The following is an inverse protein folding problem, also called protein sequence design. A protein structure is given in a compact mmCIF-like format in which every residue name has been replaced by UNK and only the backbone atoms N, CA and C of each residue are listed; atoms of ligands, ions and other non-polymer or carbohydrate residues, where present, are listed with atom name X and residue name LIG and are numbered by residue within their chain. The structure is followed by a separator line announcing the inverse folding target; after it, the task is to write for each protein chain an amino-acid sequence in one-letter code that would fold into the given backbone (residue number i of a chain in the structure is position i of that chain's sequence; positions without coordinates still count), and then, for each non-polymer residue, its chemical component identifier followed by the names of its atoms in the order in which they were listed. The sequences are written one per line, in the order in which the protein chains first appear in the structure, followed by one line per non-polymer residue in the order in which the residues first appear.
data_IF_389663776180
#
_entry.id   IF_389663776180
#
_cell.length_a   1.000
_cell.length_b   1.000
_cell.length_c   1.000
_cell.angle_alpha   90.00
_cell.angle_beta   90.00
_cell.angle_gamma   90.00
#
_symmetry.space_group_name_H-M   'P 1'
#
loop_
_entity.id
_entity.type
_entity.pdbx_description
1 polymer ?
#
# COMPACT_ATOMS: atom_id res chain seq x y z
N UNK A 1 5.11 5.95 16.40
CA UNK A 1 3.79 5.64 15.02
C UNK A 1 4.69 6.36 13.61
N UNK A 2 4.74 6.17 13.04
CA UNK A 2 5.47 6.74 11.71
C UNK A 2 4.56 7.35 11.13
N UNK A 3 4.77 8.99 10.67
CA UNK A 3 3.52 10.08 9.97
C UNK A 3 3.63 9.58 8.74
N UNK A 4 2.74 9.89 8.24
CA UNK A 4 2.27 9.47 6.44
C UNK A 4 3.24 10.20 5.91
N UNK A 5 3.91 11.68 6.15
CA UNK A 5 5.37 11.99 6.00
C UNK A 5 6.77 11.06 5.86
N UNK A 6 6.77 10.52 6.77
CA UNK A 6 7.97 10.04 6.99
C UNK A 6 7.89 8.42 5.70
N UNK A 7 6.57 7.92 5.81
CA UNK A 7 6.37 7.20 4.69
C UNK A 7 6.46 7.23 3.20
N UNK A 8 5.73 8.58 3.25
CA UNK A 8 6.48 9.19 1.67
C UNK A 8 7.83 9.52 1.42
N UNK A 9 8.82 9.97 1.98
CA UNK A 9 9.80 9.99 2.02
C UNK A 9 10.58 9.06 1.68
N UNK A 10 10.23 7.87 2.60
CA UNK A 10 10.50 6.16 2.42
C UNK A 10 10.51 5.39 1.07
N UNK A 11 9.21 6.04 0.15
CA UNK A 11 8.54 5.15 -0.23
C UNK A 11 9.37 6.17 -1.96
N UNK A 12 9.58 7.30 -1.53
CA UNK A 12 10.55 8.31 -2.46
C UNK A 12 11.92 7.65 -2.14
N UNK A 13 12.67 6.88 -1.74
CA UNK A 13 13.86 6.79 -1.31
C UNK A 13 13.84 5.13 -2.21
N UNK A 14 12.84 4.59 -1.60
CA UNK A 14 12.76 3.13 -2.30
C UNK A 14 12.80 3.00 -3.43
N UNK A 15 12.25 4.03 -4.39
CA UNK A 15 11.83 4.30 -5.42
C UNK A 15 13.07 5.13 -6.18
N UNK A 16 13.82 5.23 -5.92
CA UNK A 16 14.91 6.17 -6.64
C UNK A 16 14.61 7.76 -6.87
N UNK A 17 13.66 8.30 -6.05
CA UNK A 17 12.86 9.34 -6.63
C UNK A 17 13.43 10.76 -6.24
N UNK A 18 14.14 11.45 -6.89
CA UNK A 18 14.58 13.05 -6.04
C UNK A 18 13.46 13.61 -5.47
N UNK A 19 14.31 14.44 -4.03
CA UNK A 19 12.98 15.33 -3.48
C UNK A 19 12.83 16.22 -4.68
N UNK A 20 13.25 16.88 -5.70
CA UNK A 20 13.07 18.38 -6.18
C UNK A 20 12.03 17.60 -7.67
N UNK A 21 12.25 16.05 -8.09
CA UNK A 21 11.31 15.52 -9.16
C UNK A 21 10.48 15.23 -8.32
N UNK A 22 10.04 14.55 -7.33
CA UNK A 22 8.45 14.43 -6.66
C UNK A 22 8.09 15.55 -6.32
N UNK A 23 8.37 16.87 -5.75
CA UNK A 23 8.03 18.20 -5.49
C UNK A 23 7.31 18.50 -6.75
N UNK A 24 8.12 18.21 -7.85
CA UNK A 24 7.37 18.66 -9.46
C UNK A 24 6.47 18.10 -9.78
N UNK A 25 6.20 16.74 -9.34
CA UNK A 25 5.14 15.92 -9.71
C UNK A 25 3.69 15.68 -9.04
N UNK A 26 4.03 16.05 -7.85
CA UNK A 26 2.75 16.66 -6.67
C UNK A 26 2.23 17.90 -6.73
N UNK A 27 3.13 18.88 -7.93
CA UNK A 27 2.70 20.53 -7.84
C UNK A 27 3.23 21.00 -6.66
N UNK A 28 3.91 20.90 -5.99
CA UNK A 28 4.04 21.65 -4.43
C UNK A 28 5.76 22.13 -4.71
N UNK A 29 5.83 23.16 -3.70
CA UNK A 29 7.44 23.38 -3.64
C UNK A 29 8.86 22.01 -2.78
N UNK A 30 9.98 21.95 -3.67
CA UNK A 30 10.75 21.13 -2.33
C UNK A 30 10.42 21.31 -0.96
N UNK A 31 10.58 22.92 -0.90
CA UNK A 31 10.59 23.29 0.74
C UNK A 31 9.67 22.27 1.71
N UNK A 32 8.18 22.59 1.06
CA UNK A 32 6.57 22.17 1.61
C UNK A 32 6.93 20.68 1.16
N UNK A 33 7.19 19.70 0.76
CA UNK A 33 7.53 18.73 0.43
C UNK A 33 8.73 18.19 1.33
N UNK A 34 9.61 18.45 1.78
CA UNK A 34 11.06 18.41 3.30
C UNK A 34 9.86 18.46 4.51
N UNK A 35 8.97 19.76 4.28
CA UNK A 35 8.62 20.18 5.84
C UNK A 35 7.55 18.76 5.98
N UNK A 36 7.12 18.62 5.11
CA UNK A 36 6.07 17.21 5.09
C UNK A 36 6.76 15.69 5.55
N UNK A 37 7.65 15.95 4.89
CA UNK A 37 8.59 14.27 5.26
C UNK A 37 9.66 14.59 6.38
N UNK A 38 9.78 15.45 7.05
CA UNK A 38 9.97 15.66 8.00
C UNK A 38 9.19 16.17 9.40
N UNK A 39 7.80 16.02 9.39
CA UNK A 39 7.35 16.26 10.36
C UNK A 39 7.10 17.50 10.54
N UNK A 40 7.81 18.42 9.94
CA UNK A 40 7.65 19.93 10.18
C UNK A 40 6.20 20.51 9.93
N UNK A 41 5.34 19.86 9.05
CA UNK A 41 4.18 20.32 8.64
C UNK A 41 3.28 18.63 8.42
N UNK A 42 2.50 18.54 8.75
CA UNK A 42 0.92 17.84 9.09
C UNK A 42 0.13 17.88 8.47
N UNK A 43 -0.13 19.35 7.61
CA UNK A 43 -1.42 19.37 6.97
C UNK A 43 -1.08 19.60 5.23
N UNK A 44 -1.36 18.74 4.44
CA UNK A 44 -1.54 18.57 3.56
C UNK A 44 -2.76 18.67 2.34
N UNK A 45 -2.79 19.52 1.35
CA UNK A 45 -3.86 19.73 0.41
C UNK A 45 -4.91 18.61 0.01
N UNK A 46 -5.98 18.30 0.11
CA UNK A 46 -6.39 16.63 -0.79
C UNK A 46 -6.01 16.37 -2.03
N UNK A 47 -5.79 17.07 -3.09
CA UNK A 47 -5.17 16.88 -4.27
C UNK A 47 -4.02 16.03 -3.96
N UNK A 48 -3.12 16.57 -3.49
CA UNK A 48 -1.57 16.26 -2.91
C UNK A 48 -1.79 14.87 -2.14
N UNK A 49 -2.44 14.79 -1.21
CA UNK A 49 -2.99 13.59 -0.85
C UNK A 49 -3.12 12.38 -1.35
N UNK A 50 -4.60 12.46 -2.20
CA UNK A 50 -4.67 12.00 -3.16
C UNK A 50 -3.82 11.15 -3.83
N UNK A 51 -3.10 12.01 -4.54
CA UNK A 51 -1.60 11.64 -5.32
C UNK A 51 -0.65 10.90 -4.60
N UNK A 52 -0.55 10.89 -3.48
CA UNK A 52 0.34 10.95 -2.33
C UNK A 52 0.12 9.30 -2.28
N UNK A 53 -1.11 8.81 -1.97
CA UNK A 53 -1.77 8.07 -1.25
C UNK A 53 -2.20 6.90 -2.80
N UNK A 54 -1.93 7.21 -3.89
CA UNK A 54 -1.89 6.16 -5.61
C UNK A 54 -0.67 5.66 -5.43
N UNK A 55 0.64 6.45 -4.61
CA UNK A 55 1.72 6.45 -5.19
C UNK A 55 2.57 5.37 -4.00
N UNK A 56 1.37 5.75 -2.90
CA UNK A 56 1.70 4.32 -1.88
C UNK A 56 1.73 3.03 -1.79
N UNK A 57 0.56 3.42 -2.93
CA UNK A 57 -0.53 1.77 -3.63
C UNK A 57 -1.88 1.54 -2.38
N UNK A 58 -2.12 2.73 -1.48
CA UNK A 58 -3.10 2.79 -0.32
C UNK A 58 -4.46 3.24 -1.63
N UNK A 59 -4.59 3.74 -1.98
CA UNK A 59 -5.71 3.75 -3.26
C UNK A 59 -5.39 3.39 -4.43
N UNK A 60 -6.18 2.88 -4.85
CA UNK A 60 -6.24 2.69 -6.39
C UNK A 60 -7.25 3.14 -6.98
N UNK A 61 -7.18 4.01 -8.12
CA UNK A 61 -8.00 4.89 -8.90
C UNK A 61 -9.10 3.96 -9.75
N UNK A 62 -9.31 2.59 -9.48
CA UNK A 62 -10.13 1.52 -10.25
C UNK A 62 -10.26 0.42 -9.21
N UNK A 63 -10.84 1.15 -7.98
CA UNK A 63 -10.98 0.05 -7.28
C UNK A 63 -12.68 0.05 -7.58
N UNK A 64 -12.73 -1.75 -8.02
CA UNK A 64 -14.02 -2.19 -8.22
C UNK A 64 -15.06 -2.48 -7.02
N UNK A 65 -16.04 -1.58 -6.39
CA UNK A 65 -15.91 -2.07 -4.68
C UNK A 65 -16.17 -3.64 -4.53
N UNK A 66 -16.35 -4.22 -5.61
CA UNK A 66 -16.81 -5.81 -5.02
C UNK A 66 -15.43 -6.85 -4.19
N UNK A 67 -14.60 -6.19 -5.28
CA UNK A 67 -12.95 -7.06 -4.95
C UNK A 67 -12.12 -6.28 -3.60
N UNK A 68 -12.41 -4.97 -3.15
CA UNK A 68 -11.93 -4.62 -2.09
C UNK A 68 -12.80 -4.85 -0.34
N UNK A 69 -14.29 -5.19 -1.09
CA UNK A 69 -15.05 -5.84 -0.07
C UNK A 69 -15.04 -7.15 0.25
N UNK A 70 -14.63 -7.72 -0.88
CA UNK A 70 -13.80 -9.20 -0.62
C UNK A 70 -12.73 -9.30 0.50
N UNK A 71 -11.83 -8.54 -0.24
CA UNK A 71 -10.37 -8.21 0.04
C UNK A 71 -10.40 -7.90 1.96
N UNK A 72 -11.23 -6.90 1.88
CA UNK A 72 -11.47 -6.35 3.64
C UNK A 72 -12.22 -7.66 4.46
N UNK A 73 -13.45 -8.47 3.71
CA UNK A 73 -13.52 -9.32 4.26
C UNK A 73 -12.93 -10.38 4.66
N UNK A 74 -12.44 -11.18 3.94
CA UNK A 74 -10.79 -11.97 3.97
C UNK A 74 -9.86 -11.45 5.12
N UNK A 75 -9.55 -9.99 5.01
CA UNK A 75 -8.90 -10.26 5.85
C UNK A 75 -9.22 -9.78 7.07
N UNK A 76 -10.23 -9.11 7.76
CA UNK A 76 -11.14 -9.51 8.89
C UNK A 76 -11.31 -10.93 9.27
N UNK A 77 -11.72 -11.53 8.40
CA UNK A 77 -11.57 -13.30 8.97
C UNK A 77 -10.62 -13.77 9.09
N UNK A 78 -9.82 -12.96 8.70
CA UNK A 78 -8.13 -14.12 9.38
C UNK A 78 -7.24 -13.56 10.40
N UNK A 79 -7.48 -11.86 10.69
CA UNK A 79 -7.68 -11.18 11.86
C UNK A 79 -8.41 -12.19 13.21
N UNK A 80 -9.41 -12.16 12.83
CA UNK A 80 -10.28 -13.36 14.24
C UNK A 80 -10.04 -14.17 14.41
N UNK A 81 -9.70 -14.90 13.14
CA UNK A 81 -9.18 -16.86 13.56
C UNK A 81 -7.61 -16.64 14.27
N UNK A 82 -6.97 -15.06 13.94
CA UNK A 82 -5.32 -15.28 14.32
C UNK A 82 -5.75 -15.29 16.05
N UNK A 83 -6.98 -14.49 16.42
CA UNK A 83 -7.10 -14.14 17.62
C UNK A 83 -7.97 -15.00 18.33
N UNK A 84 -8.60 -16.04 18.07
CA UNK A 84 -9.49 -17.04 18.43
C UNK A 84 -8.70 -18.80 18.54
N UNK A 85 -8.11 -18.52 17.05
CA UNK A 85 -7.43 -20.28 17.44
C UNK A 85 -6.11 -20.18 16.42
N UNK A 86 -5.12 -19.28 16.61
CA UNK A 86 -3.97 -19.76 15.95
C UNK A 86 -3.97 -20.92 15.07
N UNK A 87 -3.73 -21.87 15.59
CA UNK A 87 -3.72 -23.09 14.41
C UNK A 87 -4.57 -22.98 13.54
N UNK A 88 -6.04 -22.64 13.36
CA UNK A 88 -7.06 -22.66 11.91
C UNK A 88 -6.55 -21.48 11.15
N UNK A 89 -6.09 -19.98 12.14
CA UNK A 89 -5.19 -19.22 11.19
C UNK A 89 -4.32 -19.52 10.81
N UNK A 90 -3.24 -20.47 10.80
CA UNK A 90 -2.10 -21.04 10.04
C UNK A 90 -2.64 -21.99 9.13
N UNK A 91 -3.80 -22.53 9.43
CA UNK A 91 -4.14 -23.33 8.38
C UNK A 91 -4.44 -22.48 7.17
N UNK A 92 -5.42 -21.72 7.16
CA UNK A 92 -6.12 -20.96 6.31
C UNK A 92 -5.37 -20.02 5.41
N UNK A 93 -4.21 -19.54 6.34
CA UNK A 93 -3.65 -19.08 5.41
C UNK A 93 -2.31 -19.74 4.70
N UNK A 94 -1.33 -20.25 5.34
CA UNK A 94 -1.22 -21.40 4.19
C UNK A 94 -1.56 -21.29 3.16
N UNK A 95 -2.56 -21.65 3.13
CA UNK A 95 -3.88 -22.74 2.03
C UNK A 95 -3.93 -21.64 0.99
N UNK A 96 -4.14 -20.43 1.77
CA UNK A 96 -3.96 -18.98 0.47
C UNK A 96 -2.89 -18.37 -0.15
N UNK A 97 -1.92 -19.09 0.77
CA UNK A 97 -0.51 -18.33 0.43
C UNK A 97 -0.11 -19.54 -1.05
N UNK A 98 -0.58 -20.73 -0.74
CA UNK A 98 -0.21 -21.72 -1.33
C UNK A 98 -1.04 -22.19 -2.52
N UNK A 99 -2.50 -21.41 -2.77
CA UNK A 99 -3.56 -21.72 -3.94
C UNK A 99 -2.95 -20.69 -4.39
N UNK A 100 -2.31 -19.33 -3.97
CA UNK A 100 -1.98 -18.47 -5.08
C UNK A 100 -0.72 -18.43 -6.00
N UNK A 101 0.31 -19.27 -4.45
CA UNK A 101 1.55 -19.82 -5.82
C UNK A 101 1.61 -20.47 -7.02
N UNK A 102 0.54 -22.07 -6.55
CA UNK A 102 -0.11 -22.77 -7.63
C UNK A 102 -0.48 -21.68 -8.98
N UNK A 103 -1.61 -21.08 -8.96
CA UNK A 103 -2.04 -20.31 -9.90
C UNK A 103 -0.75 -19.27 -10.78
N UNK A 104 -0.45 -18.80 -9.51
CA UNK A 104 0.58 -17.94 -10.57
C UNK A 104 1.39 -18.75 -11.22
N UNK A 105 1.89 -19.90 -10.62
CA UNK A 105 3.03 -20.92 -11.19
C UNK A 105 2.42 -21.45 -12.62
N UNK A 106 0.99 -21.83 -12.58
CA UNK A 106 0.69 -22.56 -13.64
C UNK A 106 0.15 -21.50 -15.15
N UNK A 107 0.11 -20.30 -14.69
CA UNK A 107 -0.23 -18.82 -15.42
C UNK A 107 1.48 -18.70 -16.19
N UNK A 108 2.88 -18.94 -15.22
CA UNK A 108 3.85 -19.03 -16.07
C UNK A 108 4.36 -20.13 -16.89
N UNK A 109 3.28 -21.36 -17.02
CA UNK A 109 3.98 -22.17 -17.85
C UNK A 109 3.20 -22.38 -18.67
N UNK A 110 2.04 -21.35 -19.40
CA UNK A 110 1.43 -21.47 -20.75
C UNK A 110 1.92 -20.30 -21.46
N UNK A 111 2.72 -20.18 -20.96
CA UNK A 111 3.26 -18.71 -22.22
C UNK A 111 4.74 -19.00 -22.72
N UNK A 112 5.64 -20.45 -22.37
CA UNK A 112 6.54 -20.89 -22.73
C UNK A 112 6.43 -22.10 -23.89
#
# INVERSE_FOLDING_TARGET
MRTLGQQVRNMRIENDIGLNEYAKELEVSAGYLSNFETGKTDTVQLKVLEKILVDLGLTSEVMDSTLDQRIRRITSLLVTLHNESPLAFDYFANNIEQGVRLFSSLHNKSMG
#
